data_IF_865367696504
#
_entry.id   IF_865367696504
#
_cell.length_a   1.000
_cell.length_b   1.000
_cell.length_c   1.000
_cell.angle_alpha   90.00
_cell.angle_beta   90.00
_cell.angle_gamma   90.00
#
_symmetry.space_group_name_H-M   'P 1'
#
loop_
_entity.id
_entity.type
_entity.pdbx_description
1 polymer ?
#
# COMPACT_ATOMS: atom_id res chain seq x y z
N UNK A 1 -9.05 5.54 -14.77
CA UNK A 1 -7.89 4.28 -13.29
C UNK A 1 -9.59 3.53 -12.79
N UNK A 2 -9.66 2.66 -13.44
CA UNK A 2 -11.11 1.75 -13.41
C UNK A 2 -10.60 0.10 -13.58
N UNK A 3 -9.35 0.01 -14.07
CA UNK A 3 -9.31 -1.04 -14.04
C UNK A 3 -9.62 -2.55 -13.51
N UNK A 4 -9.34 -1.90 -12.13
CA UNK A 4 -9.46 -3.05 -10.75
C UNK A 4 -10.86 -3.05 -10.98
N UNK A 5 -12.26 -2.76 -11.28
CA UNK A 5 -13.51 -2.78 -11.50
C UNK A 5 -13.93 -3.52 -13.03
N UNK A 6 -13.26 -3.15 -13.54
CA UNK A 6 -13.28 -3.63 -15.16
C UNK A 6 -12.83 -5.00 -15.63
N UNK A 7 -11.78 -5.43 -14.98
CA UNK A 7 -10.88 -6.67 -15.30
C UNK A 7 -11.06 -7.82 -15.13
N UNK A 8 -10.70 -8.79 -16.18
CA UNK A 8 -11.19 -10.38 -15.86
C UNK A 8 -11.20 -10.95 -14.11
N UNK A 9 -12.12 -11.24 -13.61
CA UNK A 9 -11.60 -12.19 -12.42
C UNK A 9 -12.08 -13.85 -12.79
N UNK A 10 -11.52 -14.54 -11.81
CA UNK A 10 -11.58 -15.85 -11.99
C UNK A 10 -11.52 -16.53 -10.97
N UNK A 11 -12.77 -17.54 -10.22
CA UNK A 11 -12.60 -18.02 -9.07
C UNK A 11 -11.36 -19.32 -8.92
N UNK A 12 -10.79 -18.68 -7.74
CA UNK A 12 -9.51 -19.86 -7.18
C UNK A 12 -8.57 -18.99 -7.97
N UNK A 13 -8.28 -17.87 -8.91
CA UNK A 13 -7.11 -17.13 -8.84
C UNK A 13 -7.34 -15.97 -8.26
N UNK A 14 -6.30 -15.28 -7.97
CA UNK A 14 -5.78 -14.01 -7.82
C UNK A 14 -4.75 -13.36 -8.90
N UNK A 15 -5.69 -12.35 -9.28
CA UNK A 15 -4.50 -11.45 -10.31
C UNK A 15 -3.97 -10.42 -10.26
N UNK A 16 -5.13 -9.24 -9.08
CA UNK A 16 -5.10 -8.49 -8.93
C UNK A 16 -5.61 -8.56 -6.70
N UNK A 17 -4.84 -7.85 -6.63
CA UNK A 17 -5.57 -7.48 -4.84
C UNK A 17 -7.13 -7.06 -4.75
N UNK A 18 -7.52 -6.78 -6.07
CA UNK A 18 -9.12 -6.99 -6.21
C UNK A 18 -9.80 -8.12 -5.73
N UNK A 19 -9.25 -9.04 -6.13
CA UNK A 19 -9.91 -10.15 -6.24
C UNK A 19 -9.94 -11.07 -4.82
N UNK A 20 -9.03 -10.19 -3.49
CA UNK A 20 -8.84 -10.97 -2.23
C UNK A 20 -10.08 -10.16 -1.70
N UNK A 21 -10.75 -11.36 -1.09
CA UNK A 21 -11.69 -10.82 0.50
C UNK A 21 -11.81 -9.69 1.19
N UNK A 22 -10.38 -9.47 1.40
CA UNK A 22 -10.33 -7.93 2.25
C UNK A 22 -10.57 -7.05 1.19
N UNK A 23 -10.45 -7.19 0.22
CA UNK A 23 -10.70 -5.86 -1.00
C UNK A 23 -12.17 -5.64 -0.37
N UNK A 24 -12.85 -7.27 -0.92
CA UNK A 24 -13.65 -6.69 -1.81
C UNK A 24 -15.01 -6.22 -0.02
N UNK A 25 -14.30 -7.21 1.18
CA UNK A 25 -15.40 -6.45 2.29
C UNK A 25 -15.08 -5.16 2.21
N UNK A 26 -13.65 -4.57 2.54
CA UNK A 26 -13.36 -3.15 2.24
C UNK A 26 -14.56 -2.22 1.50
N UNK A 27 -14.37 -2.48 0.26
CA UNK A 27 -15.12 -1.95 -0.80
C UNK A 27 -16.59 -1.92 -0.38
N UNK A 28 -17.23 -2.68 0.15
CA UNK A 28 -18.44 -2.87 0.63
C UNK A 28 -19.10 -2.35 1.89
N UNK A 29 -18.04 -1.83 2.70
CA UNK A 29 -18.55 -1.30 3.79
C UNK A 29 -18.08 0.62 3.59
N UNK A 30 -17.21 0.50 3.24
CA UNK A 30 -16.17 1.97 2.98
C UNK A 30 -17.03 2.61 1.62
N UNK A 31 -18.26 3.47 2.10
CA UNK A 31 -19.22 4.00 1.06
C UNK A 31 -18.66 4.82 -0.30
N UNK A 32 -17.50 5.55 0.37
CA UNK A 32 -16.84 6.52 -0.68
C UNK A 32 -16.14 5.52 -1.47
N UNK A 33 -15.67 4.02 -1.63
CA UNK A 33 -15.47 3.15 -2.30
C UNK A 33 -16.01 2.72 -3.48
N UNK A 34 -17.41 2.60 -2.84
CA UNK A 34 -18.45 1.81 -3.44
C UNK A 34 -18.96 2.82 -4.01
N UNK A 35 -18.94 4.01 -4.08
CA UNK A 35 -19.67 5.05 -4.75
C UNK A 35 -19.55 5.23 -6.09
N UNK A 36 -18.06 4.81 -6.28
CA UNK A 36 -17.66 5.28 -8.11
C UNK A 36 -16.38 4.05 -8.16
N UNK A 37 -15.74 3.53 -9.39
CA UNK A 37 -14.82 2.68 -9.77
C UNK A 37 -13.81 3.99 -10.43
N UNK A 38 -13.78 4.87 -10.38
CA UNK A 38 -13.29 5.67 -10.77
C UNK A 38 -12.71 6.87 -9.49
N UNK A 39 -13.07 6.13 -8.30
CA UNK A 39 -12.40 6.91 -6.53
C UNK A 39 -11.03 6.29 -6.78
N UNK A 40 -10.19 7.33 -6.79
CA UNK A 40 -8.49 6.12 -6.67
C UNK A 40 -8.45 5.72 -5.15
N UNK A 41 -7.84 4.71 -5.19
CA UNK A 41 -7.36 3.42 -3.95
C UNK A 41 -5.64 3.18 -4.02
N UNK A 42 -5.33 3.90 -3.08
CA UNK A 42 -4.09 3.66 -2.84
C UNK A 42 -4.04 2.61 -1.90
N UNK A 43 -2.74 1.97 -1.88
CA UNK A 43 -1.91 1.32 -1.20
C UNK A 43 -0.51 1.48 -0.67
N UNK A 44 -0.43 1.43 0.59
CA UNK A 44 0.70 1.93 1.34
C UNK A 44 1.56 0.64 1.78
N UNK A 45 2.61 0.52 1.30
CA UNK A 45 3.70 -0.66 1.52
C UNK A 45 4.69 -0.06 2.71
N UNK A 46 4.89 -0.86 3.65
CA UNK A 46 6.30 -0.91 4.15
C UNK A 46 7.33 -1.56 4.65
N UNK A 47 8.33 -1.82 4.02
CA UNK A 47 9.22 -2.64 4.43
C UNK A 47 10.54 -2.66 5.51
N UNK A 48 10.45 -3.05 6.32
CA UNK A 48 11.55 -2.53 7.54
C UNK A 48 13.29 -3.13 6.53
N UNK A 49 14.61 -2.25 6.49
CA UNK A 49 15.59 -3.03 6.32
C UNK A 49 16.21 -2.19 7.33
N UNK A 50 17.33 -3.29 7.50
CA UNK A 50 18.68 -2.67 8.24
C UNK A 50 19.60 -2.54 7.80
N UNK A 51 19.58 -1.34 7.20
CA UNK A 51 21.37 -1.41 5.98
C UNK A 51 22.44 -1.46 6.65
N UNK A 52 23.52 -1.71 7.69
CA UNK A 52 24.01 -2.15 8.57
C UNK A 52 23.77 -3.45 9.13
N UNK A 53 24.49 -4.67 8.39
CA UNK A 53 24.23 -6.15 8.93
C UNK A 53 23.86 -6.18 10.96
N UNK A 54 24.07 -7.18 10.84
CA UNK A 54 23.91 -7.66 12.26
C UNK A 54 24.70 -7.57 13.40
N UNK A 55 25.61 -6.68 12.85
CA UNK A 55 26.86 -6.09 14.00
C UNK A 55 26.79 -4.94 14.62
N UNK A 56 25.78 -3.81 13.87
CA UNK A 56 25.37 -2.47 14.26
C UNK A 56 23.86 -2.44 14.70
N UNK A 57 23.37 -2.98 15.88
CA UNK A 57 21.86 -3.21 15.49
C UNK A 57 21.20 -1.89 16.24
N UNK A 58 21.61 -0.14 15.84
CA UNK A 58 21.36 0.69 16.45
C UNK A 58 20.14 1.41 15.30
N UNK A 59 20.00 0.93 14.52
CA UNK A 59 18.77 1.59 13.55
C UNK A 59 17.67 0.91 12.14
N UNK A 60 16.40 1.25 12.18
CA UNK A 60 15.98 0.68 10.87
C UNK A 60 15.54 1.57 10.37
N UNK A 61 15.84 1.30 8.86
CA UNK A 61 14.79 2.08 7.86
C UNK A 61 13.57 1.89 7.52
N UNK A 62 12.40 2.13 7.37
CA UNK A 62 10.76 1.73 6.84
C UNK A 62 11.30 2.88 5.82
N UNK A 63 10.90 2.81 4.53
CA UNK A 63 10.28 3.13 3.51
C UNK A 63 9.09 2.57 3.71
N UNK A 64 7.86 4.09 3.49
CA UNK A 64 6.69 3.79 3.14
C UNK A 64 6.90 4.36 1.68
N UNK A 65 5.70 3.09 0.86
CA UNK A 65 5.56 3.30 -0.83
C UNK A 65 4.38 3.27 -0.56
N UNK A 66 3.67 4.21 -1.69
CA UNK A 66 2.37 4.20 -2.12
C UNK A 66 2.61 3.89 -3.53
N UNK A 67 1.18 3.19 -4.09
CA UNK A 67 0.62 2.59 -5.25
C UNK A 67 -0.51 2.83 -5.20
N UNK A 68 -1.49 3.46 -6.81
CA UNK A 68 -2.46 3.36 -7.51
C UNK A 68 -2.71 1.85 -7.65
N UNK A 69 -3.85 1.04 -7.10
CA UNK A 69 -4.39 -0.10 -7.01
C UNK A 69 -5.60 0.00 -8.15
N UNK A 70 -5.70 0.86 -8.78
CA UNK A 70 -6.60 0.78 -9.94
C UNK A 70 -6.27 0.75 -11.18
N UNK A 71 -4.79 0.23 -11.33
CA UNK A 71 -3.86 0.29 -12.32
C UNK A 71 -3.95 -1.35 -12.80
N UNK A 72 -3.16 -2.12 -13.85
CA UNK A 72 -3.40 -3.01 -14.46
C UNK A 72 -1.78 -3.76 -13.31
N UNK A 73 -2.24 -4.99 -12.55
CA UNK A 73 -0.90 -5.57 -12.08
C UNK A 73 0.74 -4.56 -12.93
N UNK A 74 0.35 -5.25 -13.70
CA UNK A 74 2.06 -4.78 -14.35
C UNK A 74 2.27 -3.64 -14.11
N UNK A 75 1.39 -2.61 -14.04
CA UNK A 75 1.34 -1.17 -14.07
C UNK A 75 1.65 -0.76 -12.65
N UNK A 76 0.54 -1.13 -11.64
CA UNK A 76 0.44 -1.19 -10.31
C UNK A 76 2.08 -1.15 -9.66
N UNK A 77 2.75 -2.44 -9.87
CA UNK A 77 3.92 -3.08 -9.46
C UNK A 77 5.20 -2.84 -10.03
N UNK A 78 4.73 -2.02 -11.46
CA UNK A 78 5.94 -1.18 -11.99
C UNK A 78 6.63 0.00 -11.37
N UNK A 79 8.03 0.23 -11.00
CA UNK A 79 8.92 1.52 -10.21
C UNK A 79 8.24 2.99 -10.98
N UNK A 80 7.95 3.45 -11.65
CA UNK A 80 7.13 4.38 -12.29
C UNK A 80 6.00 4.79 -11.61
N UNK A 81 5.27 4.05 -10.78
CA UNK A 81 3.82 3.78 -10.46
C UNK A 81 4.43 3.65 -8.58
N UNK A 82 5.13 3.09 -8.27
CA UNK A 82 5.61 3.60 -7.04
C UNK A 82 6.48 4.93 -6.35
N UNK A 83 5.27 5.07 -5.79
CA UNK A 83 5.74 6.68 -5.05
C UNK A 83 6.46 6.27 -3.80
N UNK A 84 7.52 6.54 -3.24
CA UNK A 84 8.69 6.56 -1.77
C UNK A 84 7.86 8.06 -1.23
N UNK A 85 6.63 7.79 -0.49
CA UNK A 85 6.02 9.15 0.10
C UNK A 85 7.16 8.93 1.63
N UNK A 86 7.25 8.61 2.05
CA UNK A 86 8.12 8.74 3.29
C UNK A 86 9.23 7.86 3.72
N UNK A 87 9.83 8.16 4.91
CA UNK A 87 11.40 7.50 5.33
C UNK A 87 11.08 7.26 6.99
N UNK A 88 10.68 6.00 7.62
CA UNK A 88 10.79 6.25 8.81
C UNK A 88 11.99 5.79 9.18
N UNK A 89 12.71 6.60 10.15
CA UNK A 89 14.24 6.41 10.70
C UNK A 89 13.74 6.89 12.14
N UNK A 90 14.07 5.32 13.15
CA UNK A 90 14.40 4.91 14.66
C UNK A 90 15.41 4.04 14.81
N UNK A 91 15.63 4.12 16.22
CA UNK A 91 16.40 3.17 16.65
C UNK A 91 15.62 1.49 17.29
N UNK A 92 15.95 0.62 16.30
CA UNK A 92 14.97 -0.41 16.22
C UNK A 92 13.39 -0.68 16.77
N UNK A 93 13.16 -1.15 15.48
CA UNK A 93 11.53 -1.21 15.85
C UNK A 93 10.48 0.03 15.98
N UNK A 94 10.61 0.64 14.64
CA UNK A 94 9.32 1.77 14.65
C UNK A 94 8.23 1.50 13.93
N UNK A 95 8.06 0.02 13.65
CA UNK A 95 6.36 -0.55 13.67
C UNK A 95 5.50 -0.58 14.99
N UNK A 96 5.63 -0.31 15.59
CA UNK A 96 5.19 0.30 16.91
C UNK A 96 4.26 1.36 17.07
N UNK A 97 4.43 2.62 16.47
CA UNK A 97 4.40 4.14 16.38
C UNK A 97 3.90 4.32 14.69
N UNK A 98 3.91 3.03 13.63
CA UNK A 98 3.42 3.08 12.33
C UNK A 98 2.14 3.90 12.60
N UNK A 99 1.17 3.44 13.11
CA UNK A 99 0.09 4.80 12.84
C UNK A 99 0.49 6.38 13.35
N UNK A 100 1.48 6.85 13.97
CA UNK A 100 1.58 7.99 14.33
C UNK A 100 2.79 8.88 13.47
N UNK A 101 3.56 7.46 12.83
CA UNK A 101 4.39 8.39 11.61
C UNK A 101 3.49 8.53 10.57
N UNK A 102 1.90 7.84 10.26
CA UNK A 102 1.77 7.45 8.73
C UNK A 102 0.41 8.74 9.05
N UNK A 103 -0.44 9.32 10.23
CA UNK A 103 -1.30 10.47 10.34
C UNK A 103 -0.87 11.77 9.14
N UNK A 104 0.36 11.90 9.25
CA UNK A 104 0.72 13.16 8.68
C UNK A 104 0.13 12.53 7.21
N UNK A 105 0.71 11.38 6.67
CA UNK A 105 0.54 11.05 5.02
C UNK A 105 -0.87 10.78 5.04
N UNK A 106 -1.98 10.95 5.38
CA UNK A 106 -2.82 10.21 5.41
C UNK A 106 -3.91 11.98 5.60
N UNK A 107 -3.52 12.52 6.35
CA UNK A 107 -3.88 14.27 6.45
C UNK A 107 -4.21 14.80 5.29
N UNK A 108 -2.78 14.33 4.21
CA UNK A 108 -2.43 15.17 2.67
C UNK A 108 -3.23 14.35 1.83
N UNK A 109 -3.83 13.46 1.84
CA UNK A 109 -4.57 12.62 0.59
C UNK A 109 -6.11 12.88 1.01
#
# INVERSE_FOLDING_TARGET
MTWHANHYTEEGYMRHLSDVDAWRYLTGHILILRQSPRNVRLDLCTNGFVPHGQYWHTYSCWPVILTPYNLPPRMCMSYEYMFLTMVIYGPSNSKRLIDVYLEPLIEEL
#
